data_IF_678178063323
#
_entry.id   IF_678178063323
#
_cell.length_a   1.000
_cell.length_b   1.000
_cell.length_c   1.000
_cell.angle_alpha   90.00
_cell.angle_beta   90.00
_cell.angle_gamma   90.00
#
_symmetry.space_group_name_H-M   'P 1'
#
loop_
_entity.id
_entity.type
_entity.pdbx_description
1 polymer ?
#
# COMPACT_ATOMS: atom_id res chain seq x y z
N UNK A 1 -8.46 -3.24 -21.57
CA UNK A 1 -8.04 -2.91 -19.88
C UNK A 1 -8.56 -3.87 -18.81
N UNK A 2 -8.31 -5.15 -18.59
CA UNK A 2 -8.44 -5.83 -17.21
C UNK A 2 -8.64 -5.16 -16.14
N UNK A 3 -9.58 -5.05 -14.93
CA UNK A 3 -9.74 -4.21 -14.08
C UNK A 3 -9.34 -5.68 -12.88
N UNK A 4 -8.70 -5.44 -11.90
CA UNK A 4 -8.12 -6.13 -11.15
C UNK A 4 -8.53 -5.77 -9.85
N UNK A 5 -9.64 -6.65 -9.05
CA UNK A 5 -9.99 -5.79 -7.71
C UNK A 5 -9.31 -6.87 -6.64
N UNK A 6 -9.01 -5.34 -5.83
CA UNK A 6 -7.92 -5.73 -4.56
C UNK A 6 -8.86 -5.39 -3.39
N UNK A 7 -8.72 -6.49 -2.51
CA UNK A 7 -9.20 -5.97 -0.94
C UNK A 7 -8.69 -5.75 0.25
N UNK A 8 -8.54 -4.52 0.59
CA UNK A 8 -7.54 -4.24 1.64
C UNK A 8 -8.51 -3.96 3.29
N UNK A 9 -7.97 -5.11 4.22
CA UNK A 9 -8.46 -5.03 5.66
C UNK A 9 -7.63 -3.71 5.88
N UNK A 10 -8.50 -2.73 6.43
CA UNK A 10 -8.04 -1.55 7.40
C UNK A 10 -8.55 -1.39 9.05
N UNK A 11 -7.70 -0.94 9.73
CA UNK A 11 -8.25 -1.19 11.19
C UNK A 11 -9.61 0.85 10.74
N UNK A 12 -10.58 0.38 11.21
CA UNK A 12 -11.72 1.36 10.91
C UNK A 12 -11.21 3.28 11.29
N UNK A 13 -10.45 3.05 12.53
CA UNK A 13 -10.07 4.50 12.59
C UNK A 13 -9.16 4.58 11.64
N UNK A 14 -8.29 4.13 10.90
CA UNK A 14 -7.27 4.43 10.16
C UNK A 14 -7.95 4.47 8.37
N UNK A 15 -9.24 3.96 8.04
CA UNK A 15 -10.01 4.38 6.96
C UNK A 15 -10.93 5.76 7.04
N UNK A 16 -11.41 5.96 8.64
CA UNK A 16 -12.07 7.11 8.77
C UNK A 16 -11.18 8.46 8.43
N UNK A 17 -9.90 8.63 9.18
CA UNK A 17 -9.00 9.17 9.23
C UNK A 17 -8.43 9.57 7.62
N UNK A 18 -8.12 8.02 6.94
CA UNK A 18 -7.98 8.46 5.45
C UNK A 18 -8.73 9.19 4.58
N UNK A 19 -9.95 8.87 4.92
CA UNK A 19 -11.19 9.24 3.62
C UNK A 19 -11.52 10.73 4.27
N UNK A 20 -11.37 11.48 5.35
CA UNK A 20 -11.64 12.26 5.73
C UNK A 20 -10.29 13.33 5.30
N UNK A 21 -8.37 12.97 5.66
CA UNK A 21 -8.16 13.58 4.56
C UNK A 21 -7.90 13.65 2.66
N UNK A 22 -8.24 12.39 2.27
CA UNK A 22 -8.20 12.57 0.80
C UNK A 22 -10.16 13.38 0.32
N UNK A 23 -11.14 13.31 1.22
CA UNK A 23 -12.21 13.99 1.42
C UNK A 23 -11.88 15.78 0.95
N UNK A 24 -10.91 15.95 1.65
CA UNK A 24 -10.05 17.21 1.60
C UNK A 24 -9.68 17.93 -0.05
N UNK A 25 -9.07 16.92 -0.59
CA UNK A 25 -8.50 16.55 -1.80
C UNK A 25 -9.25 16.62 -3.18
N UNK A 26 -10.59 16.07 -2.65
CA UNK A 26 -11.64 15.84 -3.65
C UNK A 26 -11.09 14.22 -3.98
N UNK A 27 -10.25 13.87 -3.25
CA UNK A 27 -9.65 12.05 -3.61
C UNK A 27 -10.82 10.98 -2.75
N UNK A 28 -10.87 9.69 -3.69
CA UNK A 28 -11.48 8.58 -3.00
C UNK A 28 -10.06 7.81 -2.72
N UNK A 29 -10.65 6.99 -1.85
CA UNK A 29 -9.02 5.99 -1.32
C UNK A 29 -8.94 5.26 -2.39
N UNK A 30 -9.13 4.43 -3.11
CA UNK A 30 -9.19 4.18 -4.85
C UNK A 30 -8.63 4.85 -5.48
N UNK A 31 -8.61 6.33 -6.22
CA UNK A 31 -7.88 7.50 -6.53
C UNK A 31 -6.59 7.23 -5.72
N UNK A 32 -6.28 7.44 -4.60
CA UNK A 32 -5.09 7.42 -3.52
C UNK A 32 -4.83 6.37 -4.00
N UNK A 33 -4.89 4.80 -3.89
CA UNK A 33 -4.53 3.52 -4.31
C UNK A 33 -4.29 3.67 -5.77
N UNK A 34 -4.74 4.26 -6.90
CA UNK A 34 -4.05 3.69 -8.45
C UNK A 34 -3.22 4.82 -8.60
N UNK A 35 -3.39 5.91 -7.65
CA UNK A 35 -2.25 7.04 -7.60
C UNK A 35 -1.07 6.75 -7.14
N UNK A 36 -0.91 5.88 -6.38
CA UNK A 36 -0.13 5.51 -5.45
C UNK A 36 0.82 3.94 -6.00
N UNK A 37 0.13 3.20 -7.03
CA UNK A 37 0.47 2.34 -7.67
C UNK A 37 1.19 2.65 -9.25
N UNK A 38 0.58 3.98 -10.00
CA UNK A 38 0.98 4.46 -11.03
C UNK A 38 2.60 5.32 -10.16
N UNK A 39 2.44 6.24 -9.11
CA UNK A 39 3.85 6.62 -8.56
C UNK A 39 5.06 5.70 -8.25
N UNK A 40 4.38 4.50 -7.81
CA UNK A 40 5.28 3.19 -7.81
C UNK A 40 6.24 2.65 -8.60
N UNK A 41 4.92 2.56 -9.96
CA UNK A 41 5.80 1.96 -11.13
C UNK A 41 6.50 3.48 -11.93
N UNK A 42 6.43 4.70 -11.60
CA UNK A 42 6.75 5.38 -12.29
C UNK A 42 8.46 5.44 -11.64
N UNK A 43 8.57 4.96 -10.15
CA UNK A 43 9.64 5.33 -9.66
C UNK A 43 11.00 4.33 -9.41
N UNK A 44 9.40 2.75 -9.86
CA UNK A 44 10.31 1.74 -9.54
C UNK A 44 10.74 1.19 -8.21
N UNK A 45 10.04 2.19 -7.04
CA UNK A 45 10.11 2.06 -5.80
C UNK A 45 8.70 2.27 -4.92
N UNK A 46 8.40 2.23 -4.06
CA UNK A 46 6.86 3.03 -3.33
C UNK A 46 7.54 4.49 -3.11
N UNK A 47 6.76 4.86 -3.47
CA UNK A 47 6.02 6.74 -3.33
C UNK A 47 6.35 7.22 -2.10
N UNK A 48 7.14 6.69 -0.89
CA UNK A 48 7.27 7.49 0.42
C UNK A 48 8.43 7.32 0.61
N UNK A 49 9.45 8.39 1.62
CA UNK A 49 10.38 8.18 1.96
C UNK A 49 10.05 6.97 2.95
N UNK A 50 11.48 5.85 3.29
CA UNK A 50 11.26 5.20 4.29
C UNK A 50 12.01 5.36 5.34
N UNK A 51 11.51 5.63 6.62
CA UNK A 51 12.58 5.63 7.96
C UNK A 51 13.21 4.30 8.03
N UNK A 52 14.29 4.34 8.61
CA UNK A 52 14.72 2.70 8.92
C UNK A 52 14.65 1.64 9.49
N UNK A 53 12.83 2.12 10.06
CA UNK A 53 11.98 1.40 10.83
C UNK A 53 11.25 0.60 9.66
N UNK A 54 10.72 1.41 9.01
CA UNK A 54 9.56 1.06 7.80
C UNK A 54 10.89 0.11 7.00
N UNK A 55 11.83 0.32 6.64
CA UNK A 55 13.00 -1.25 5.84
C UNK A 55 13.07 -2.00 6.68
N UNK A 56 13.04 -2.22 7.71
CA UNK A 56 12.85 -3.41 8.74
C UNK A 56 11.59 -4.05 8.70
N UNK A 57 10.38 -3.68 8.65
CA UNK A 57 8.89 -4.09 8.41
C UNK A 57 9.10 -4.77 7.18
N UNK A 58 9.59 -3.97 5.94
CA UNK A 58 9.47 -4.47 4.46
C UNK A 58 10.28 -5.88 4.87
N UNK A 59 11.87 -5.60 4.98
CA UNK A 59 12.41 -7.12 5.44
C UNK A 59 11.90 -8.50 6.05
N UNK A 60 11.44 -7.47 7.22
CA UNK A 60 10.40 -9.13 7.54
C UNK A 60 8.76 -9.18 7.01
N UNK A 61 8.31 -8.89 5.94
CA UNK A 61 6.94 -8.95 5.42
C UNK A 61 7.81 -9.78 4.16
N UNK A 62 8.87 -9.61 3.53
CA UNK A 62 9.88 -10.58 2.66
C UNK A 62 10.35 -11.78 3.04
N UNK A 63 10.61 -11.99 4.12
CA UNK A 63 10.46 -12.72 5.02
C UNK A 63 9.97 -13.81 5.35
N UNK A 64 8.69 -13.49 5.54
CA UNK A 64 7.18 -14.14 5.69
C UNK A 64 6.90 -14.82 4.40
N UNK A 65 7.04 -14.05 3.19
CA UNK A 65 6.69 -14.87 1.95
C UNK A 65 7.18 -15.33 1.27
N UNK A 66 8.74 -15.45 1.72
CA UNK A 66 10.10 -16.05 1.48
C UNK A 66 9.75 -17.99 2.21
N UNK A 67 9.45 -18.04 3.54
CA UNK A 67 8.98 -19.01 4.54
C UNK A 67 7.74 -19.68 3.84
N UNK A 68 6.50 -18.87 3.10
CA UNK A 68 5.69 -19.57 2.77
C UNK A 68 5.68 -20.42 1.83
N UNK A 69 6.43 -19.99 0.74
CA UNK A 69 7.53 -20.99 -0.19
C UNK A 69 7.86 -22.40 -0.40
N UNK A 70 8.36 -22.92 1.13
CA UNK A 70 9.05 -23.30 1.27
C UNK A 70 8.30 -25.25 1.18
N UNK A 71 7.06 -24.72 1.57
CA UNK A 71 6.12 -26.51 1.73
C UNK A 71 5.52 -26.91 0.60
N UNK A 72 6.21 -27.36 -0.90
CA UNK A 72 5.74 -28.18 -1.78
C UNK A 72 6.91 -28.97 -2.14
#
# INVERSE_FOLDING_TARGET
>A
MEMVTIEVSLPKEIYDKVSEILAKEGLTLEDALNLFFQETIRLGRIPFEYTEDDLEEVRRWEKMMNDDLCDV
#
